data_IF_679719252034
#
_entry.id   IF_679719252034
#
_cell.length_a   1.000
_cell.length_b   1.000
_cell.length_c   1.000
_cell.angle_alpha   90.00
_cell.angle_beta   90.00
_cell.angle_gamma   90.00
#
_symmetry.space_group_name_H-M   'P 1'
#
loop_
_entity.id
_entity.type
_entity.pdbx_description
1 polymer ?
#
# COMPACT_ATOMS: atom_id res chain seq x y z
N UNK A 1 34.96 0.83 -5.15
CA UNK A 1 33.77 0.56 -5.76
C UNK A 1 33.64 -1.41 -5.22
N UNK A 2 34.13 -1.81 -5.11
CA UNK A 2 33.55 -3.48 -4.11
C UNK A 2 33.75 -3.35 -3.00
N UNK A 3 34.28 -2.34 -1.78
CA UNK A 3 33.88 -2.73 -0.54
C UNK A 3 32.83 -2.11 -0.70
N UNK A 4 31.91 -1.11 -0.72
CA UNK A 4 30.84 -0.44 -0.25
C UNK A 4 29.46 -1.26 -0.69
N UNK A 5 29.96 -1.86 -1.59
CA UNK A 5 28.49 -2.71 -2.70
C UNK A 5 28.74 -3.95 -1.25
N UNK A 6 29.79 -4.46 -1.25
CA UNK A 6 30.00 -5.81 -0.53
C UNK A 6 29.35 -5.47 1.30
N UNK A 7 29.74 -4.22 1.58
CA UNK A 7 28.92 -4.00 3.32
C UNK A 7 27.29 -3.78 2.80
N UNK A 8 26.56 -3.22 1.89
CA UNK A 8 25.72 -2.81 1.61
C UNK A 8 24.81 -4.49 1.58
N UNK A 9 25.73 -5.34 0.78
CA UNK A 9 24.78 -7.26 0.63
C UNK A 9 25.41 -7.28 1.89
N UNK A 10 26.25 -7.25 2.92
CA UNK A 10 26.11 -7.80 4.07
C UNK A 10 25.00 -7.45 4.72
N UNK A 11 24.51 -6.10 4.96
CA UNK A 11 23.74 -5.45 5.63
C UNK A 11 22.83 -6.27 5.46
N UNK A 12 22.08 -5.89 3.79
CA UNK A 12 20.72 -6.62 3.38
C UNK A 12 20.94 -8.16 3.39
N UNK A 13 21.82 -9.18 3.90
CA UNK A 13 22.05 -10.20 4.47
C UNK A 13 21.90 -10.71 5.76
N UNK A 14 22.44 -9.75 6.84
CA UNK A 14 22.11 -9.65 7.87
C UNK A 14 20.70 -9.09 8.48
N UNK A 15 19.96 -8.29 7.56
CA UNK A 15 18.40 -8.20 7.49
C UNK A 15 17.49 -9.39 7.82
N UNK A 16 18.19 -9.39 6.52
CA UNK A 16 17.41 -10.67 5.91
C UNK A 16 17.41 -12.27 7.01
N UNK A 17 18.10 -12.27 7.62
CA UNK A 17 18.25 -13.64 8.49
C UNK A 17 17.90 -13.15 9.91
N UNK A 18 17.59 -11.98 10.17
CA UNK A 18 17.35 -11.53 11.16
C UNK A 18 15.48 -11.47 11.09
N UNK A 19 15.32 -11.17 9.99
CA UNK A 19 13.70 -11.24 9.46
C UNK A 19 13.48 -13.19 9.88
N UNK A 20 14.52 -13.68 9.14
CA UNK A 20 13.76 -14.71 8.72
C UNK A 20 14.13 -16.08 10.02
N UNK A 21 14.91 -15.40 11.57
CA UNK A 21 15.10 -15.89 12.50
C UNK A 21 13.02 -15.35 13.19
N UNK A 22 13.11 -14.22 13.37
CA UNK A 22 11.76 -13.80 13.91
C UNK A 22 10.37 -14.27 13.68
N UNK A 23 10.30 -14.61 12.03
CA UNK A 23 9.24 -15.35 11.42
C UNK A 23 9.12 -16.71 11.25
N UNK A 24 10.07 -17.10 12.27
CA UNK A 24 10.27 -18.84 12.48
C UNK A 24 9.27 -18.96 13.57
N UNK A 25 9.11 -17.84 14.44
CA UNK A 25 8.05 -18.14 16.08
C UNK A 25 6.93 -18.04 15.87
N UNK A 26 6.15 -17.85 14.69
CA UNK A 26 4.73 -17.56 14.90
C UNK A 26 3.57 -18.38 13.50
N UNK A 27 4.03 -17.80 12.60
CA UNK A 27 3.13 -18.40 11.40
C UNK A 27 3.96 -18.38 10.05
N UNK A 28 4.55 -19.48 9.47
CA UNK A 28 5.70 -19.86 8.89
C UNK A 28 5.37 -19.89 6.98
N UNK A 29 3.79 -20.05 7.20
CA UNK A 29 3.32 -19.92 5.71
C UNK A 29 2.96 -18.67 5.20
N UNK A 30 2.12 -18.15 5.93
CA UNK A 30 1.59 -16.41 5.77
C UNK A 30 2.79 -15.55 5.50
N UNK A 31 3.80 -15.96 6.10
CA UNK A 31 5.18 -15.03 6.42
C UNK A 31 5.59 -15.04 5.04
N UNK A 32 5.97 -16.25 4.51
CA UNK A 32 6.32 -16.72 3.38
C UNK A 32 6.08 -16.08 2.47
N UNK A 33 4.43 -16.40 2.06
CA UNK A 33 3.97 -15.96 1.08
C UNK A 33 4.03 -14.22 1.01
N UNK A 34 3.77 -13.94 2.18
CA UNK A 34 3.78 -12.02 2.76
C UNK A 34 4.99 -11.52 2.08
N UNK A 35 6.14 -12.45 2.20
CA UNK A 35 8.14 -12.36 2.36
C UNK A 35 8.12 -12.22 0.45
N UNK A 36 7.47 -13.41 -0.16
CA UNK A 36 7.81 -13.04 -1.55
C UNK A 36 6.67 -11.92 -2.04
N UNK A 37 5.69 -11.75 -1.54
CA UNK A 37 4.78 -10.86 -2.12
C UNK A 37 5.55 -9.81 -1.87
N UNK A 38 6.05 -9.34 -0.88
CA UNK A 38 6.73 -8.04 -0.52
C UNK A 38 8.34 -7.62 -1.59
N UNK A 39 8.97 -9.09 -1.46
CA UNK A 39 9.91 -9.02 -3.10
C UNK A 39 9.29 -8.41 -3.99
N UNK A 40 8.68 -9.15 -4.25
CA UNK A 40 7.61 -9.02 -5.51
C UNK A 40 6.70 -7.34 -5.93
N UNK A 41 6.60 -7.10 -5.02
CA UNK A 41 5.91 -5.82 -5.03
C UNK A 41 7.04 -4.85 -4.75
N UNK A 42 8.30 -5.12 -4.25
CA UNK A 42 9.52 -3.78 -4.29
C UNK A 42 9.90 -3.64 -5.74
N UNK A 43 10.09 -4.88 -6.16
CA UNK A 43 11.03 -4.99 -7.52
C UNK A 43 10.17 -4.60 -8.55
N UNK A 44 8.67 -4.84 -8.63
CA UNK A 44 7.90 -4.16 -9.32
C UNK A 44 7.93 -2.57 -9.38
N UNK A 45 7.29 -1.95 -8.19
CA UNK A 45 7.61 -0.72 -8.16
C UNK A 45 8.29 0.01 -8.06
N UNK A 46 9.59 -0.02 -7.80
CA UNK A 46 11.00 -0.20 -7.56
C UNK A 46 11.09 0.45 -9.55
N UNK A 47 11.02 -0.41 -10.24
CA UNK A 47 11.08 -0.78 -11.78
C UNK A 47 10.01 0.38 -12.32
N UNK A 48 8.87 0.52 -11.88
CA UNK A 48 8.13 1.53 -12.29
C UNK A 48 8.28 2.30 -11.55
N UNK A 49 8.72 2.97 -10.35
CA UNK A 49 9.05 4.46 -10.32
C UNK A 49 10.14 5.00 -11.04
N UNK A 50 11.21 3.86 -11.45
CA UNK A 50 12.12 4.52 -12.31
C UNK A 50 11.90 5.33 -13.96
N UNK A 51 10.30 4.24 -14.39
CA UNK A 51 10.10 4.14 -15.62
C UNK A 51 10.25 5.70 -16.06
N UNK A 52 10.93 5.80 -17.35
CA UNK A 52 11.22 6.93 -18.38
C UNK A 52 12.18 7.39 -17.31
N UNK A 53 12.71 7.47 -16.49
CA UNK A 53 14.03 8.15 -16.01
C UNK A 53 15.51 7.31 -16.39
N UNK A 54 16.43 8.32 -16.54
CA UNK A 54 17.48 8.16 -17.10
C UNK A 54 18.37 8.19 -15.39
N UNK A 55 18.79 7.21 -15.27
CA UNK A 55 19.50 6.92 -14.34
C UNK A 55 20.59 5.59 -14.55
N UNK A 56 21.99 5.91 -14.38
CA UNK A 56 23.44 5.33 -14.60
C UNK A 56 23.54 4.03 -13.64
N UNK A 57 22.70 2.91 -13.03
CA UNK A 57 23.52 2.28 -11.92
C UNK A 57 25.01 1.60 -11.58
N UNK A 58 25.83 2.35 -12.81
CA UNK A 58 26.99 1.93 -12.79
C UNK A 58 27.63 3.03 -11.94
N UNK A 59 27.19 4.13 -11.44
CA UNK A 59 27.59 5.53 -10.80
C UNK A 59 27.26 5.21 -9.34
N UNK A 60 27.93 5.71 -8.47
CA UNK A 60 27.48 6.26 -7.43
C UNK A 60 26.05 7.19 -6.81
N UNK A 61 26.56 8.22 -7.84
CA UNK A 61 24.97 9.07 -7.78
C UNK A 61 23.80 8.64 -8.75
N UNK A 62 24.08 7.69 -9.71
CA UNK A 62 22.93 7.08 -10.46
C UNK A 62 22.10 6.35 -9.25
N UNK A 63 23.02 5.49 -8.52
CA UNK A 63 22.14 4.72 -7.18
C UNK A 63 21.04 5.27 -6.39
N UNK A 64 22.26 6.48 -5.99
CA UNK A 64 21.75 7.47 -4.82
C UNK A 64 20.20 8.01 -5.43
N UNK A 65 20.70 8.97 -6.77
CA UNK A 65 18.56 9.02 -7.49
C UNK A 65 17.83 8.07 -7.64
N UNK A 66 18.37 6.87 -8.02
CA UNK A 66 17.70 5.72 -8.14
C UNK A 66 16.92 5.33 -6.31
N UNK A 67 17.52 5.26 -5.16
CA UNK A 67 16.74 5.17 -4.23
C UNK A 67 16.01 6.50 -4.20
N UNK A 68 16.45 7.93 -4.08
CA UNK A 68 15.81 9.09 -3.74
C UNK A 68 14.60 8.73 -4.71
N UNK A 69 14.89 8.69 -5.57
CA UNK A 69 13.33 8.48 -6.81
C UNK A 69 12.02 7.39 -6.58
N UNK A 70 12.85 5.97 -5.59
CA UNK A 70 11.75 5.22 -4.71
C UNK A 70 11.10 5.92 -4.25
N UNK A 71 12.10 6.18 -3.17
CA UNK A 71 11.45 6.52 -1.61
C UNK A 71 10.92 7.87 -2.20
N UNK A 72 10.85 9.07 -2.93
CA UNK A 72 9.57 9.64 -3.07
C UNK A 72 8.44 9.24 -3.98
N UNK A 73 8.29 8.19 -4.59
CA UNK A 73 7.11 7.38 -5.19
C UNK A 73 6.65 6.69 -3.81
N UNK A 74 7.99 6.09 -3.27
CA UNK A 74 6.78 5.38 -1.90
C UNK A 74 6.49 6.29 -0.86
N UNK A 75 6.81 7.24 -0.48
CA UNK A 75 6.24 8.44 -0.29
C UNK A 75 4.78 8.92 -0.46
N UNK A 76 4.58 8.87 -1.73
CA UNK A 76 3.70 9.42 -2.25
C UNK A 76 2.66 8.20 -2.35
N UNK A 77 2.97 6.90 -2.57
CA UNK A 77 1.94 6.01 -2.11
C UNK A 77 1.05 6.38 -0.89
N UNK A 78 1.88 6.19 0.55
CA UNK A 78 1.78 6.46 1.97
C UNK A 78 0.82 7.60 1.75
N UNK A 79 1.02 8.48 1.26
CA UNK A 79 -0.03 10.07 1.22
C UNK A 79 -1.28 9.44 0.45
N UNK A 80 -1.01 9.14 -0.57
CA UNK A 80 -2.44 8.55 -1.17
C UNK A 80 -3.21 7.37 0.16
N UNK A 81 -2.52 6.44 0.31
CA UNK A 81 -3.29 5.57 1.36
C UNK A 81 -3.73 6.63 2.64
N UNK A 82 -3.02 7.24 3.06
CA UNK A 82 -3.61 7.67 4.03
C UNK A 82 -4.65 8.61 4.08
N UNK A 83 -5.09 9.16 2.77
CA UNK A 83 -6.14 10.28 2.27
C UNK A 83 -7.27 9.40 1.79
N UNK A 84 -7.29 8.25 1.63
CA UNK A 84 -8.30 7.16 0.81
C UNK A 84 -8.22 6.90 2.31
N UNK A 85 -7.76 6.37 3.20
CA UNK A 85 -8.40 5.91 4.59
C UNK A 85 -8.92 7.29 5.31
N UNK A 86 -8.16 8.56 5.71
CA UNK A 86 -9.31 9.33 5.99
C UNK A 86 -10.35 9.69 5.13
N UNK A 87 -10.41 9.25 3.82
CA UNK A 87 -11.64 9.84 3.49
C UNK A 87 -13.02 8.81 3.74
N UNK A 88 -12.46 7.42 3.52
CA UNK A 88 -13.20 6.26 4.40
C UNK A 88 -13.93 6.15 5.68
N UNK A 89 -12.99 7.06 6.29
CA UNK A 89 -13.41 6.69 8.18
C UNK A 89 -14.71 8.11 7.89
N UNK A 90 -14.57 9.22 6.96
CA UNK A 90 -15.54 10.13 7.18
C UNK A 90 -16.55 9.93 6.77
N UNK A 91 -17.00 8.57 5.89
CA UNK A 91 -17.76 8.38 5.33
C UNK A 91 -18.93 7.77 6.70
N UNK A 92 -20.11 8.34 6.16
CA UNK A 92 -21.48 7.47 6.92
C UNK A 92 -21.65 6.81 6.32
N UNK A 93 -21.27 5.42 6.73
CA UNK A 93 -21.47 4.34 6.98
C UNK A 93 -22.78 3.45 7.19
N UNK A 94 -23.48 4.36 7.77
CA UNK A 94 -24.49 4.16 8.51
C UNK A 94 -25.62 3.44 7.36
N UNK A 95 -26.09 2.39 7.55
CA UNK A 95 -27.36 1.92 6.70
C UNK A 95 -28.69 3.04 6.76
N UNK A 96 -28.82 4.07 5.22
CA UNK A 96 -30.24 4.41 6.07
C UNK A 96 -31.51 3.41 5.38
N UNK A 97 -32.01 3.21 6.63
CA UNK A 97 -33.22 2.44 6.64
C UNK A 97 -34.36 3.27 6.08
N UNK A 98 -34.32 3.72 5.05
CA UNK A 98 -35.29 4.60 4.19
C UNK A 98 -36.29 3.33 4.24
N UNK A 99 -36.89 2.89 5.25
CA UNK A 99 -38.26 2.67 4.90
C UNK A 99 -38.99 3.73 4.18
N UNK A 100 -39.21 3.08 2.74
CA UNK A 100 -40.51 3.78 1.85
C UNK A 100 -41.53 3.68 2.62
N UNK A 101 -42.01 5.11 3.24
CA UNK A 101 -43.16 5.47 3.19
C UNK A 101 -43.66 5.42 2.40
N UNK A 102 -44.67 4.35 2.39
CA UNK A 102 -45.44 4.25 1.14
C UNK A 102 -47.03 4.90 1.46
N UNK A 103 -46.74 6.67 0.44
CA UNK A 103 -47.62 7.71 0.57
C UNK A 103 -48.80 7.20 0.26
N UNK A 104 -49.30 5.42 0.07
CA UNK A 104 -50.30 5.23 -0.34
C UNK A 104 -51.12 5.38 1.09
N UNK A 105 -50.83 5.59 1.99
CA UNK A 105 -51.64 5.90 3.52
C UNK A 105 -52.49 7.23 3.37
N UNK A 106 -51.15 8.16 2.53
CA UNK A 106 -51.80 9.79 2.50
C UNK A 106 -53.04 10.00 1.26
N UNK A 107 -53.15 9.28 0.39
CA UNK A 107 -53.79 8.61 -0.54
C UNK A 107 -55.25 7.99 -0.34
N UNK A 108 -55.00 6.89 0.59
CA UNK A 108 -56.32 6.71 1.14
C UNK A 108 -57.23 7.67 1.86
N UNK A 109 -56.59 8.50 2.72
CA UNK A 109 -56.78 9.32 4.00
C UNK A 109 -57.67 10.31 2.86
N UNK A 110 -57.48 11.01 1.50
CA UNK A 110 -58.04 11.79 0.83
C UNK A 110 -59.27 11.39 0.32
N UNK A 111 -59.35 10.20 -0.44
CA UNK A 111 -60.24 9.32 -0.67
C UNK A 111 -61.46 8.79 0.44
N UNK A 112 -61.05 9.08 1.92
CA UNK A 112 -62.21 8.47 3.02
C UNK A 112 -62.52 10.20 3.63
N UNK A 113 -62.22 11.06 2.86
CA UNK A 113 -62.59 12.32 3.69
C UNK A 113 -63.38 12.98 1.96
N UNK A 114 -63.46 12.51 0.97
CA UNK A 114 -64.64 12.40 -0.42
C UNK A 114 -65.57 12.14 -0.15
#
# INVERSE_FOLDING_TARGET
MVIGATFFVVAALIVFIWVFIEVKRLKHKLFAIFLIGLILFTYISFTVSLKGKDVDFKTVDGIIKAGKLYMSWLGSVFTNIKSITAYASKQDWKEYNESVVNDTSKVEEIWAKL
#
